data_IF_902150817379
#
_entry.id   IF_902150817379
#
_cell.length_a   1.000
_cell.length_b   1.000
_cell.length_c   1.000
_cell.angle_alpha   90.00
_cell.angle_beta   90.00
_cell.angle_gamma   90.00
#
_symmetry.space_group_name_H-M   'P 1'
#
loop_
_entity.id
_entity.type
_entity.pdbx_description
1 polymer ?
#
# COMPACT_ATOMS: atom_id res chain seq x y z
N UNK A 1 44.19 19.62 -73.69
CA UNK A 1 42.39 19.39 -74.10
C UNK A 1 42.07 18.80 -72.33
N UNK A 2 40.85 19.41 -72.13
CA UNK A 2 40.26 18.58 -70.92
C UNK A 2 39.89 18.45 -69.85
N UNK A 3 40.13 19.31 -68.41
CA UNK A 3 39.25 19.32 -67.64
C UNK A 3 38.82 17.76 -66.79
N UNK A 4 38.88 17.84 -65.30
CA UNK A 4 37.64 18.26 -64.46
C UNK A 4 38.05 17.73 -63.23
N UNK A 5 37.72 18.80 -62.00
CA UNK A 5 37.50 18.67 -61.27
C UNK A 5 36.49 17.44 -60.36
N UNK A 6 36.43 17.02 -59.59
CA UNK A 6 35.19 16.76 -58.37
C UNK A 6 35.78 16.86 -57.30
N UNK A 7 35.48 17.17 -56.34
CA UNK A 7 35.42 17.10 -54.50
C UNK A 7 34.06 15.85 -54.09
N UNK A 8 33.77 15.47 -53.51
CA UNK A 8 32.88 15.21 -52.72
C UNK A 8 33.17 14.75 -51.61
N UNK A 9 33.14 15.10 -50.32
CA UNK A 9 32.44 14.99 -49.05
C UNK A 9 32.62 13.54 -48.14
N UNK A 10 33.21 13.51 -46.88
CA UNK A 10 32.89 12.48 -46.14
C UNK A 10 31.85 12.51 -45.20
N UNK A 11 30.96 11.38 -45.50
CA UNK A 11 29.65 11.18 -44.26
C UNK A 11 29.94 10.11 -43.31
N UNK A 12 29.35 10.50 -41.94
CA UNK A 12 30.33 10.40 -41.08
C UNK A 12 28.51 9.50 -40.33
N UNK A 13 28.00 8.31 -40.32
CA UNK A 13 26.94 7.93 -39.45
C UNK A 13 26.51 7.59 -38.67
N UNK A 14 26.21 8.50 -37.78
CA UNK A 14 26.11 8.17 -36.39
C UNK A 14 24.71 7.33 -36.84
N UNK A 15 25.00 6.22 -35.64
CA UNK A 15 23.48 5.05 -35.52
C UNK A 15 23.42 5.36 -34.37
N UNK A 16 22.09 5.98 -34.05
CA UNK A 16 21.73 5.83 -32.58
C UNK A 16 21.24 4.58 -32.27
N UNK A 17 21.47 4.00 -31.47
CA UNK A 17 20.80 3.07 -30.66
C UNK A 17 19.28 3.49 -29.95
N UNK A 18 18.34 3.01 -30.54
CA UNK A 18 17.07 3.17 -29.96
C UNK A 18 17.10 1.85 -28.64
N UNK A 19 17.21 2.15 -27.32
CA UNK A 19 16.56 1.43 -26.33
C UNK A 19 15.08 1.22 -26.32
N UNK A 20 14.50 0.13 -26.23
CA UNK A 20 13.37 0.08 -26.40
C UNK A 20 12.82 -0.81 -25.14
N UNK A 21 12.65 1.05 -24.06
CA UNK A 21 12.05 -0.21 -22.88
C UNK A 21 10.93 -0.48 -22.93
N UNK A 22 11.33 -1.88 -22.62
CA UNK A 22 10.41 -2.89 -22.47
C UNK A 22 9.60 -2.16 -21.29
N UNK A 23 8.22 -1.41 -21.05
CA UNK A 23 7.44 -1.65 -20.26
C UNK A 23 7.10 -3.35 -19.65
N UNK A 24 7.42 -3.28 -18.09
CA UNK A 24 7.01 -4.64 -17.59
C UNK A 24 5.45 -4.71 -17.20
N UNK A 25 4.20 -5.36 -17.90
CA UNK A 25 3.16 -5.49 -17.79
C UNK A 25 2.86 -5.65 -16.15
N UNK A 26 2.73 -4.88 -15.10
CA UNK A 26 2.14 -4.84 -13.80
C UNK A 26 1.08 -5.64 -13.70
N UNK A 27 1.60 -6.88 -13.05
CA UNK A 27 0.18 -7.66 -12.75
C UNK A 27 -0.93 -7.12 -11.66
N UNK A 28 -2.05 -7.27 -12.08
CA UNK A 28 -3.32 -6.84 -11.67
C UNK A 28 -3.68 -7.72 -11.18
N UNK A 29 -3.99 -7.24 -9.48
CA UNK A 29 -4.51 -8.26 -8.65
C UNK A 29 -6.25 -8.10 -8.11
N UNK A 30 -7.09 -8.70 -8.35
CA UNK A 30 -8.30 -8.76 -8.86
C UNK A 30 -8.72 -8.98 -7.80
N UNK A 31 -8.22 -9.84 -6.78
CA UNK A 31 -8.78 -9.99 -5.18
C UNK A 31 -7.43 -9.90 -4.21
N UNK A 32 -7.62 -9.65 -2.73
CA UNK A 32 -6.58 -9.83 -1.89
C UNK A 32 -5.97 -11.27 -1.90
N UNK A 33 -4.70 -11.66 -2.43
CA UNK A 33 -3.98 -12.85 -1.90
C UNK A 33 -3.20 -12.87 -0.57
N UNK A 34 -3.64 -13.90 0.19
CA UNK A 34 -3.14 -13.40 1.51
C UNK A 34 -1.71 -13.88 1.85
N UNK A 35 -1.23 -14.69 0.99
CA UNK A 35 0.74 -15.05 0.71
C UNK A 35 1.21 -13.81 0.16
N UNK A 36 0.95 -13.43 -0.74
CA UNK A 36 1.46 -12.27 -1.66
C UNK A 36 1.37 -10.80 -0.41
N UNK A 37 0.26 -10.66 0.16
CA UNK A 37 -0.08 -9.42 1.30
C UNK A 37 0.64 -9.46 2.51
N UNK A 38 0.88 -10.84 2.63
CA UNK A 38 1.88 -11.16 3.59
C UNK A 38 2.95 -10.94 3.84
N UNK A 39 3.54 -10.88 2.23
CA UNK A 39 4.90 -10.89 1.86
C UNK A 39 5.25 -9.49 1.81
N UNK A 40 4.34 -8.56 1.52
CA UNK A 40 4.50 -7.48 1.12
C UNK A 40 4.50 -6.61 2.91
N UNK A 41 3.75 -6.61 3.72
CA UNK A 41 3.81 -6.51 5.22
C UNK A 41 5.05 -7.00 5.90
N UNK A 42 5.79 -8.24 5.59
CA UNK A 42 7.35 -8.04 5.85
C UNK A 42 8.07 -7.20 5.56
N UNK A 43 7.80 -6.75 4.23
CA UNK A 43 8.84 -5.34 4.37
C UNK A 43 8.72 -4.02 4.95
N UNK A 44 7.41 -4.29 5.77
CA UNK A 44 7.48 -3.00 6.73
C UNK A 44 7.74 -3.18 7.78
N UNK A 45 7.57 -4.41 8.30
CA UNK A 45 8.23 -4.84 9.83
C UNK A 45 7.23 -6.46 9.92
N UNK A 46 7.05 -6.44 11.39
CA UNK A 46 6.67 -7.98 11.59
C UNK A 46 5.99 -8.20 11.17
N UNK A 47 5.33 -9.54 10.37
CA UNK A 47 3.64 -9.70 10.22
C UNK A 47 4.13 -11.57 9.99
N UNK A 48 2.57 -11.84 10.69
CA UNK A 48 2.40 -13.27 9.96
C UNK A 48 0.58 -13.19 9.73
N UNK A 49 0.62 -14.68 9.78
CA UNK A 49 -0.96 -14.78 9.16
C UNK A 49 -1.42 -15.45 10.31
N UNK A 50 -2.52 -15.05 10.55
CA UNK A 50 -3.37 -15.23 11.77
C UNK A 50 -5.32 -15.56 10.65
N UNK A 51 -5.97 -15.86 11.97
CA UNK A 51 -7.68 -15.87 11.43
C UNK A 51 -8.46 -14.45 12.17
N UNK A 52 -9.25 -14.12 11.52
CA UNK A 52 -10.40 -13.08 12.40
C UNK A 52 -11.44 -14.53 13.05
N UNK A 53 -12.25 -13.84 13.91
CA UNK A 53 -13.20 -14.39 14.55
C UNK A 53 -14.11 -15.30 13.75
N UNK A 54 -14.58 -14.86 12.33
CA UNK A 54 -15.32 -15.56 11.49
C UNK A 54 -14.35 -16.68 10.47
N UNK A 55 -12.97 -16.80 10.94
CA UNK A 55 -11.89 -17.56 10.33
C UNK A 55 -11.50 -17.04 8.94
N UNK A 56 -11.95 -15.95 9.10
CA UNK A 56 -11.62 -15.30 7.13
C UNK A 56 -10.02 -15.00 7.55
N UNK A 57 -9.15 -15.05 6.38
CA UNK A 57 -7.67 -14.86 6.48
C UNK A 57 -7.17 -13.60 7.27
N UNK A 58 -6.16 -13.29 8.30
CA UNK A 58 -6.06 -11.95 8.84
C UNK A 58 -4.71 -12.06 8.72
N UNK A 59 -4.29 -10.93 9.02
CA UNK A 59 -2.51 -10.68 9.42
C UNK A 59 -2.10 -9.74 10.49
N UNK A 60 -1.67 -10.28 11.23
CA UNK A 60 -1.02 -9.70 12.40
C UNK A 60 0.22 -9.45 12.25
N UNK A 61 0.78 -7.74 12.58
CA UNK A 61 2.07 -6.86 12.36
C UNK A 61 2.50 -6.13 13.77
N UNK A 62 3.57 -5.46 13.08
CA UNK A 62 3.70 -4.48 13.83
C UNK A 62 4.77 -3.70 13.28
N UNK A 63 4.62 -2.28 12.90
CA UNK A 63 5.10 -1.78 11.73
C UNK A 63 5.65 0.08 12.67
N UNK A 64 6.63 0.32 13.01
CA UNK A 64 7.17 1.37 13.86
C UNK A 64 6.91 1.14 15.21
N UNK A 65 6.83 -0.11 15.81
CA UNK A 65 6.16 -0.33 17.34
C UNK A 65 4.75 -0.02 17.46
N UNK A 66 3.78 0.19 16.37
CA UNK A 66 2.67 0.28 16.31
C UNK A 66 2.03 -1.68 16.27
N UNK A 67 1.42 -2.27 16.87
CA UNK A 67 0.44 -3.50 16.56
C UNK A 67 -0.49 -2.65 15.96
N UNK A 68 -0.47 -3.76 14.97
CA UNK A 68 -1.66 -3.91 13.72
C UNK A 68 -2.07 -5.06 13.32
N UNK A 69 -3.71 -4.84 12.84
CA UNK A 69 -4.07 -5.93 11.85
C UNK A 69 -4.68 -5.61 10.27
N UNK A 70 -4.83 -6.79 9.88
CA UNK A 70 -5.28 -6.21 7.98
C UNK A 70 -5.66 -7.61 8.23
N UNK A 71 -7.53 -7.07 8.30
CA UNK A 71 -8.28 -7.78 8.02
C UNK A 71 -8.73 -8.04 6.60
N UNK A 72 -9.33 -9.32 6.19
CA UNK A 72 -10.19 -9.83 4.68
C UNK A 72 -11.02 -9.44 4.44
N UNK A 73 -12.21 -8.87 3.85
CA UNK A 73 -13.28 -8.42 3.97
C UNK A 73 -13.79 -8.61 2.80
N UNK A 74 -15.47 -9.18 2.76
CA UNK A 74 -16.34 -9.53 2.04
C UNK A 74 -15.68 -10.96 1.06
N UNK A 75 -15.34 -12.00 1.69
CA UNK A 75 -14.86 -13.35 1.64
C UNK A 75 -16.21 -14.06 1.50
N UNK A 76 -15.83 -15.24 0.19
CA UNK A 76 -17.00 -16.25 -0.02
C UNK A 76 -15.84 -17.82 0.75
N UNK A 77 -16.86 -18.09 1.86
CA UNK A 77 -16.75 -19.57 2.23
C UNK A 77 -14.65 -19.25 2.73
N UNK A 78 -14.53 -18.11 3.50
CA UNK A 78 -13.18 -17.86 3.93
C UNK A 78 -11.91 -17.57 3.04
N UNK A 79 -12.62 -17.35 1.53
CA UNK A 79 -11.39 -17.37 0.41
C UNK A 79 -11.97 -15.87 -0.51
N UNK A 80 -11.76 -15.58 -1.47
CA UNK A 80 -11.89 -14.78 -2.49
C UNK A 80 -12.58 -13.49 -2.43
N UNK A 81 -11.82 -12.91 -0.89
CA UNK A 81 -12.38 -11.54 -0.18
C UNK A 81 -11.87 -10.56 -1.06
N UNK A 82 -12.61 -9.40 -0.92
CA UNK A 82 -12.65 -8.40 -2.50
C UNK A 82 -11.72 -6.83 -1.44
N UNK A 83 -11.83 -6.99 -0.02
CA UNK A 83 -11.03 -5.69 0.02
C UNK A 83 -10.37 -5.82 1.97
N UNK A 84 -9.38 -5.26 2.37
CA UNK A 84 -9.02 -6.06 3.19
C UNK A 84 -8.95 -4.31 3.96
N UNK A 85 -8.41 -4.27 5.16
CA UNK A 85 -9.41 -3.06 6.52
C UNK A 85 -7.35 -3.20 6.73
N UNK A 86 -6.92 -2.16 6.72
CA UNK A 86 -5.58 -2.17 8.46
C UNK A 86 -6.23 -1.11 9.46
N UNK A 87 -6.33 -1.84 10.57
CA UNK A 87 -6.61 -1.89 11.73
C UNK A 87 -5.50 -1.42 12.91
N UNK A 88 -5.67 -0.63 14.04
CA UNK A 88 -5.06 -0.69 15.21
C UNK A 88 -5.92 0.06 16.46
N UNK A 89 -6.07 -0.58 17.41
CA UNK A 89 -7.05 -0.31 18.73
C UNK A 89 -5.72 -0.30 19.55
N UNK A 90 -6.52 0.99 20.50
CA UNK A 90 -6.36 1.00 22.22
C UNK A 90 -7.37 1.10 22.86
N UNK A 91 -7.43 0.77 24.29
CA UNK A 91 -7.98 0.70 25.73
C UNK A 91 -8.72 1.97 26.02
N UNK A 92 -7.69 3.02 25.83
CA UNK A 92 -8.37 4.27 26.29
C UNK A 92 -9.36 4.99 24.90
N UNK A 93 -10.31 5.53 25.34
CA UNK A 93 -10.66 6.04 24.31
C UNK A 93 -11.14 6.95 23.68
N UNK A 94 -11.39 7.50 22.51
CA UNK A 94 -11.21 8.78 22.15
C UNK A 94 -12.83 9.70 22.36
N UNK A 95 -13.06 10.75 22.28
CA UNK A 95 -13.78 11.57 22.40
C UNK A 95 -14.27 11.79 20.89
N UNK A 96 -16.15 12.29 20.00
CA UNK A 96 -16.20 12.64 19.02
C UNK A 96 -15.05 13.88 18.52
N UNK A 97 -14.98 14.57 19.42
CA UNK A 97 -14.05 15.83 18.83
C UNK A 97 -12.76 15.58 18.63
N UNK A 98 -12.25 14.70 19.13
CA UNK A 98 -10.52 14.16 19.11
C UNK A 98 -10.21 13.31 17.92
N UNK A 99 -11.95 12.47 18.00
CA UNK A 99 -11.73 11.37 16.39
C UNK A 99 -12.00 12.84 15.40
N UNK A 100 -12.57 13.38 15.20
CA UNK A 100 -12.79 14.60 14.20
C UNK A 100 -11.78 15.45 13.75
N UNK A 101 -11.17 15.68 15.39
CA UNK A 101 -10.21 16.64 15.00
C UNK A 101 -8.53 15.81 14.17
N UNK A 102 -8.50 14.52 14.37
CA UNK A 102 -7.60 13.79 13.87
C UNK A 102 -8.14 13.38 12.43
N UNK A 103 -9.48 12.72 12.68
CA UNK A 103 -9.94 12.83 10.59
C UNK A 103 -9.55 14.17 9.49
N UNK A 104 -9.62 15.45 10.32
CA UNK A 104 -10.09 16.51 9.92
C UNK A 104 -8.15 16.78 9.42
N UNK A 105 -6.95 16.21 9.93
CA UNK A 105 -5.71 16.92 10.28
C UNK A 105 -5.21 15.33 9.11
N UNK A 106 -5.44 14.69 8.99
CA UNK A 106 -4.87 13.18 8.50
C UNK A 106 -5.90 12.56 7.37
N UNK A 107 -5.13 12.56 5.81
CA UNK A 107 -6.06 12.18 4.84
C UNK A 107 -6.55 10.70 5.17
N UNK A 108 -5.34 9.59 5.37
CA UNK A 108 -5.34 8.14 4.77
C UNK A 108 -5.64 7.30 6.38
N UNK A 109 -5.64 7.42 7.41
CA UNK A 109 -6.40 6.71 8.63
C UNK A 109 -7.49 7.42 9.32
N UNK A 110 -8.50 6.87 9.56
CA UNK A 110 -10.06 7.51 10.09
C UNK A 110 -9.31 6.75 11.60
N UNK A 111 -9.62 8.04 12.28
CA UNK A 111 -10.22 7.54 14.29
C UNK A 111 -11.67 7.37 14.11
N UNK A 112 -12.08 6.60 15.66
CA UNK A 112 -13.32 6.32 15.89
C UNK A 112 -13.02 6.53 17.28
N UNK A 113 -14.27 7.26 17.83
CA UNK A 113 -14.51 7.29 19.33
C UNK A 113 -15.73 6.10 19.56
N UNK A 114 -15.13 5.44 20.72
CA UNK A 114 -16.29 4.72 21.10
C UNK A 114 -15.49 3.29 22.93
N UNK A 115 -15.90 2.79 23.07
CA UNK A 115 -15.16 1.85 24.07
C UNK A 115 -13.99 1.60 23.60
N UNK A 116 -12.65 2.62 23.89
CA UNK A 116 -11.54 2.46 23.13
C UNK A 116 -11.06 3.45 21.71
N UNK A 117 -10.12 3.65 21.26
CA UNK A 117 -9.66 4.30 20.36
C UNK A 117 -9.51 3.63 19.16
N UNK A 118 -9.75 3.53 18.16
CA UNK A 118 -9.72 2.65 17.05
C UNK A 118 -9.47 3.39 15.83
N UNK A 119 -7.91 2.89 14.88
CA UNK A 119 -7.62 3.70 13.67
C UNK A 119 -7.70 2.68 12.63
N UNK A 120 -8.33 3.07 11.76
CA UNK A 120 -8.89 2.10 10.25
C UNK A 120 -8.47 3.16 8.64
N UNK A 121 -7.87 2.11 8.16
CA UNK A 121 -8.15 2.55 6.14
C UNK A 121 -8.10 0.84 5.32
N UNK A 122 -9.37 1.32 5.03
CA UNK A 122 -9.85 0.25 3.93
C UNK A 122 -9.20 0.64 2.36
N UNK A 123 -8.67 -0.59 2.02
CA UNK A 123 -8.06 -0.83 0.55
C UNK A 123 -8.86 -1.73 0.05
N UNK A 124 -9.89 -1.31 -1.24
CA UNK A 124 -10.62 -2.08 -2.43
C UNK A 124 -9.77 -2.24 -3.44
N UNK A 125 -10.22 -3.89 -3.96
CA UNK A 125 -9.35 -4.44 -4.62
C UNK A 125 -10.62 -4.23 -6.08
N UNK A 126 -11.78 -3.62 -6.34
CA UNK A 126 -12.46 -3.21 -7.18
C UNK A 126 -12.12 -2.45 -8.28
N UNK A 127 -12.12 -2.83 -9.35
CA UNK A 127 -11.01 -2.90 -10.35
C UNK A 127 -9.86 -3.24 -10.61
N UNK A 128 -9.12 -3.76 -10.00
CA UNK A 128 -7.62 -4.22 -9.72
C UNK A 128 -6.80 -3.25 -9.15
N UNK A 129 -5.72 -3.93 -8.40
CA UNK A 129 -4.98 -3.04 -8.05
C UNK A 129 -3.36 -4.05 -8.01
N UNK A 130 -2.41 -3.16 -8.93
CA UNK A 130 -1.06 -3.29 -8.82
C UNK A 130 -0.12 -3.95 -7.36
N UNK A 131 0.74 -4.47 -7.71
CA UNK A 131 1.37 -4.74 -6.20
C UNK A 131 1.76 -3.56 -5.65
N UNK A 132 2.39 -2.44 -6.26
CA UNK A 132 3.32 -1.06 -6.18
C UNK A 132 2.25 -0.23 -5.92
N UNK A 133 0.76 -0.63 -6.53
CA UNK A 133 -0.08 0.22 -5.37
C UNK A 133 -0.78 -0.49 -4.04
N UNK A 134 -0.36 -1.55 -3.66
CA UNK A 134 -0.51 -2.14 -2.65
C UNK A 134 0.60 -2.13 -1.44
N UNK A 135 1.78 -1.83 -2.14
CA UNK A 135 2.61 -1.52 -1.30
C UNK A 135 3.05 0.23 -0.66
N UNK A 136 2.33 0.70 -2.17
CA UNK A 136 1.85 2.50 -1.12
C UNK A 136 0.91 2.26 -0.27
N UNK A 137 -0.31 1.20 -0.44
CA UNK A 137 -0.86 1.07 0.75
C UNK A 137 -0.20 1.19 2.14
N UNK A 138 0.29 0.14 2.29
CA UNK A 138 1.13 -0.02 3.45
C UNK A 138 2.02 0.85 3.67
N UNK A 139 3.06 1.96 2.51
CA UNK A 139 3.44 3.00 3.11
C UNK A 139 2.56 4.11 3.86
N UNK A 140 1.64 3.97 2.81
CA UNK A 140 0.38 5.04 3.43
C UNK A 140 0.23 4.81 5.26
N UNK A 141 -0.31 3.73 5.40
CA UNK A 141 -0.20 2.62 6.76
C UNK A 141 0.90 3.06 8.06
N UNK A 142 1.97 2.59 7.31
CA UNK A 142 3.29 3.06 8.08
C UNK A 142 3.75 4.46 8.03
N UNK A 143 3.41 5.60 7.38
CA UNK A 143 3.46 7.00 7.26
C UNK A 143 2.69 7.72 8.50
N UNK A 144 1.53 7.02 8.61
CA UNK A 144 0.31 7.16 9.87
C UNK A 144 0.88 6.71 11.51
N UNK A 145 1.73 5.30 11.46
CA UNK A 145 1.17 4.84 12.64
C UNK A 145 2.48 5.63 13.73
N UNK A 146 3.27 6.19 13.19
CA UNK A 146 4.14 7.04 14.16
C UNK A 146 2.91 8.36 14.56
N UNK A 147 2.32 8.92 13.83
CA UNK A 147 1.22 10.05 13.95
C UNK A 147 0.09 9.23 15.08
N UNK A 148 -0.43 7.88 14.48
CA UNK A 148 -1.03 7.33 15.59
C UNK A 148 -0.56 7.39 17.13
N UNK A 149 0.86 6.37 17.20
CA UNK A 149 1.29 6.67 18.37
C UNK A 149 1.71 7.65 18.91
N UNK A 150 2.06 9.21 18.47
CA UNK A 150 2.44 10.16 19.36
C UNK A 150 0.59 10.85 19.76
N UNK A 151 -0.05 10.64 18.94
CA UNK A 151 -1.76 11.32 19.46
C UNK A 151 -2.30 10.26 20.55
N UNK A 152 -2.11 9.31 20.48
CA UNK A 152 -2.65 8.31 21.86
C UNK A 152 -1.80 8.52 22.67
N UNK A 153 -0.15 8.87 23.09
CA UNK A 153 0.85 9.18 23.60
C UNK A 153 0.63 10.53 24.03
N UNK A 154 -0.60 11.26 23.98
CA UNK A 154 -0.42 12.95 24.36
C UNK A 154 0.99 13.85 23.75
N UNK A 155 1.75 13.26 22.87
CA UNK A 155 2.87 13.96 22.10
C UNK A 155 2.29 14.88 21.28
#
# INVERSE_FOLDING_TARGET
MRANLSAFMTGLALAGTVSVARAEDAEILQKPDPTAILDIAKGFGSARMDKDDNGDPMISGRIDGVKYAVYFYGCEDHENCKSLQFSTGYTDPLTEEQANAWNKKYRWVKAYAGDGSNFKMDVSFAGGITRANLEEQFSNWNAMAGNIKDFVSGK
#
